data_IF_653672312611
#
_entry.id   IF_653672312611
#
_cell.length_a   1.000
_cell.length_b   1.000
_cell.length_c   1.000
_cell.angle_alpha   90.00
_cell.angle_beta   90.00
_cell.angle_gamma   90.00
#
_symmetry.space_group_name_H-M   'P 1'
#
loop_
_entity.id
_entity.type
_entity.pdbx_description
1 polymer ?
#
# COMPACT_ATOMS: atom_id res chain seq x y z
N UNK A 1 21.59 7.81 -20.05
CA UNK A 1 22.15 8.52 -18.45
C UNK A 1 20.83 8.73 -18.02
N UNK A 2 19.97 7.63 -17.44
CA UNK A 2 19.19 8.19 -16.22
C UNK A 2 18.93 6.62 -15.65
N UNK A 3 20.26 5.84 -14.57
CA UNK A 3 20.19 5.20 -13.93
C UNK A 3 20.31 5.70 -12.29
N UNK A 4 20.39 6.82 -12.18
CA UNK A 4 20.17 7.57 -11.14
C UNK A 4 18.95 7.19 -10.00
N UNK A 5 19.09 6.71 -8.78
CA UNK A 5 17.83 6.34 -8.43
C UNK A 5 18.02 7.99 -7.67
N UNK A 6 16.22 8.24 -7.80
CA UNK A 6 15.98 9.32 -6.86
C UNK A 6 15.95 9.42 -5.78
N UNK A 7 17.21 9.57 -4.57
CA UNK A 7 17.34 9.06 -3.44
C UNK A 7 16.72 9.65 -2.57
N UNK A 8 16.32 10.93 -2.82
CA UNK A 8 15.48 11.72 -1.64
C UNK A 8 13.93 11.67 -1.49
N UNK A 9 13.17 11.00 -2.99
CA UNK A 9 11.89 10.44 -2.54
C UNK A 9 11.88 9.64 -1.38
N UNK A 10 12.98 8.52 -0.96
CA UNK A 10 13.21 7.59 -0.21
C UNK A 10 13.11 8.16 1.34
N UNK A 11 13.59 9.19 1.48
CA UNK A 11 13.52 9.87 2.95
C UNK A 11 12.47 9.88 3.60
N UNK A 12 11.59 10.28 2.85
CA UNK A 12 9.76 10.69 3.44
C UNK A 12 8.79 9.47 3.60
N UNK A 13 8.90 8.35 2.78
CA UNK A 13 8.46 7.39 2.77
C UNK A 13 9.37 5.82 3.60
N UNK A 14 8.93 5.12 4.42
CA UNK A 14 9.31 4.52 5.30
C UNK A 14 8.97 2.56 4.66
N UNK A 15 9.56 2.15 4.57
CA UNK A 15 9.51 0.63 4.06
C UNK A 15 9.01 -0.19 5.43
N UNK A 16 8.18 -0.72 5.60
CA UNK A 16 7.45 -1.29 6.33
C UNK A 16 6.09 -2.29 6.05
N UNK A 17 6.25 -3.49 6.93
CA UNK A 17 5.45 -4.55 6.52
C UNK A 17 4.06 -4.05 7.10
N UNK A 18 3.28 -3.55 6.43
CA UNK A 18 1.81 -2.87 7.33
C UNK A 18 0.82 -3.90 7.33
N UNK A 19 0.77 -5.22 6.94
CA UNK A 19 0.13 -6.62 6.81
C UNK A 19 0.73 -7.60 7.44
N UNK A 20 1.27 -6.76 8.72
CA UNK A 20 2.18 -7.75 9.40
C UNK A 20 1.06 -7.96 10.87
N UNK A 21 2.21 -7.89 12.14
CA UNK A 21 1.31 -7.90 13.44
C UNK A 21 0.53 -6.65 13.93
N UNK A 22 1.58 -5.88 13.75
CA UNK A 22 1.43 -4.74 13.80
C UNK A 22 -0.20 -4.12 13.93
N UNK A 23 -0.79 -3.04 14.70
CA UNK A 23 -1.99 -2.55 14.76
C UNK A 23 -2.04 -1.18 14.06
N UNK A 24 -2.88 -0.42 13.84
CA UNK A 24 -2.81 0.86 13.19
C UNK A 24 -2.33 1.66 14.23
N UNK A 25 -2.91 1.08 15.98
CA UNK A 25 -2.23 2.44 16.88
C UNK A 25 -0.86 2.50 17.49
N UNK A 26 -0.41 1.10 17.30
CA UNK A 26 0.89 0.64 17.35
C UNK A 26 1.81 1.24 16.35
N UNK A 27 1.32 1.41 15.06
CA UNK A 27 2.24 2.20 13.58
C UNK A 27 2.09 3.86 13.65
N UNK A 28 1.48 4.41 14.98
CA UNK A 28 0.89 5.63 15.05
C UNK A 28 1.80 5.76 16.85
N UNK A 29 2.16 4.54 17.24
CA UNK A 29 3.14 5.12 18.71
C UNK A 29 3.69 6.28 18.86
N UNK A 30 3.80 7.38 18.98
CA UNK A 30 5.17 7.89 19.23
C UNK A 30 5.28 9.32 18.22
N UNK A 31 3.90 9.04 17.05
CA UNK A 31 3.79 9.89 16.12
C UNK A 31 3.25 11.30 16.26
N UNK A 32 4.06 12.50 15.95
CA UNK A 32 3.65 13.78 16.13
C UNK A 32 2.40 14.43 14.95
N UNK A 33 1.99 13.29 14.21
CA UNK A 33 1.21 13.55 12.99
C UNK A 33 -0.26 12.28 12.87
N UNK A 34 -1.01 12.89 12.33
CA UNK A 34 -2.04 11.73 12.17
C UNK A 34 -2.16 11.24 10.87
N UNK A 35 -1.21 11.56 10.12
CA UNK A 35 -0.91 10.93 8.88
C UNK A 35 0.13 10.92 8.76
N UNK A 36 0.64 9.35 8.29
CA UNK A 36 1.89 8.53 7.61
C UNK A 36 1.38 7.92 6.49
N UNK A 37 2.53 8.34 5.77
CA UNK A 37 3.20 7.45 4.48
C UNK A 37 4.11 6.05 4.21
N UNK A 38 3.83 5.53 4.20
CA UNK A 38 4.83 4.01 3.99
C UNK A 38 4.67 3.43 2.60
N UNK A 39 5.42 2.37 2.53
CA UNK A 39 5.72 1.45 1.18
C UNK A 39 5.71 0.33 1.91
N UNK A 40 4.90 -0.70 1.63
CA UNK A 40 4.54 -1.56 2.21
C UNK A 40 4.61 -3.24 1.10
N UNK A 41 5.52 -4.00 1.40
CA UNK A 41 5.00 -5.67 0.75
C UNK A 41 3.86 -5.81 0.75
N UNK A 42 3.35 -6.55 -0.87
CA UNK A 42 1.90 -6.83 -1.37
C UNK A 42 1.85 -8.26 -0.69
N UNK A 43 1.20 -8.46 0.40
CA UNK A 43 0.98 -9.80 0.73
C UNK A 43 0.42 -11.01 -0.28
N UNK A 44 0.87 -11.28 -0.91
CA UNK A 44 0.17 -12.36 -2.05
C UNK A 44 -0.27 -13.66 -1.29
N UNK A 45 -1.48 -13.71 -1.25
CA UNK A 45 -1.62 -15.62 0.17
C UNK A 45 -1.22 -16.40 -1.16
N UNK A 46 -1.34 -16.36 -2.29
CA UNK A 46 -0.32 -17.46 -3.25
C UNK A 46 -0.25 -16.90 -4.34
N UNK A 47 0.57 -17.36 -5.32
CA UNK A 47 1.07 -17.04 -6.57
C UNK A 47 0.18 -16.95 -7.76
N UNK A 48 -0.80 -18.24 -7.47
CA UNK A 48 -2.16 -17.94 -8.14
C UNK A 48 -3.55 -16.80 -7.79
N UNK A 49 -3.32 -16.06 -6.70
CA UNK A 49 -4.46 -15.55 -5.91
C UNK A 49 -4.28 -14.57 -6.70
N UNK A 50 -4.70 -13.41 -6.88
CA UNK A 50 -5.19 -12.13 -7.27
C UNK A 50 -5.06 -11.13 -6.17
N UNK A 51 -6.10 -11.75 -4.74
CA UNK A 51 -6.24 -10.82 -3.83
C UNK A 51 -5.29 -10.63 -2.74
N UNK A 52 -4.83 -9.57 -2.64
CA UNK A 52 -3.77 -8.83 -1.35
C UNK A 52 -4.63 -9.71 0.06
N UNK A 53 -3.98 -10.08 1.03
CA UNK A 53 -4.23 -10.46 2.38
C UNK A 53 -4.12 -9.42 2.78
N UNK A 54 -4.73 -8.58 3.62
CA UNK A 54 -4.82 -7.01 4.70
C UNK A 54 -5.62 -7.65 5.92
N UNK A 55 -4.95 -8.61 6.28
CA UNK A 55 -4.96 -9.25 7.93
C UNK A 55 -3.56 -8.23 8.61
N UNK A 56 -4.03 -7.31 9.19
CA UNK A 56 -2.53 -6.86 10.44
C UNK A 56 -3.16 -7.25 11.74
N UNK A 57 -2.42 -7.19 12.53
CA UNK A 57 -2.32 -7.63 14.30
C UNK A 57 -3.84 -8.37 14.23
N UNK A 58 -4.73 -8.43 15.14
CA UNK A 58 -5.97 -8.54 15.58
C UNK A 58 -6.97 -8.59 14.75
N UNK A 59 -6.95 -7.43 13.47
CA UNK A 59 -7.88 -6.86 12.57
C UNK A 59 -7.81 -7.41 11.37
N UNK A 60 -8.47 -6.42 10.54
CA UNK A 60 -8.13 -6.49 8.79
C UNK A 60 -8.57 -4.97 8.65
N UNK A 61 -7.94 -4.40 7.56
CA UNK A 61 -8.41 -3.92 6.75
C UNK A 61 -9.41 -4.02 5.34
N UNK A 62 -10.64 -3.40 5.73
CA UNK A 62 -11.78 -3.96 4.49
C UNK A 62 -11.88 -2.80 3.65
N UNK A 63 -12.15 -2.73 2.00
CA UNK A 63 -12.37 -1.72 1.73
C UNK A 63 -13.70 -0.49 1.66
N UNK A 64 -13.85 0.66 1.95
CA UNK A 64 -15.19 0.95 2.20
C UNK A 64 -15.98 1.95 0.57
N UNK A 65 -15.41 1.10 -0.44
CA UNK A 65 -15.75 1.12 -1.40
C UNK A 65 -15.21 0.26 -2.93
N UNK A 66 -15.64 1.18 -4.07
CA UNK A 66 -14.77 0.24 -5.33
C UNK A 66 -13.08 1.28 -5.29
N UNK A 67 -12.83 0.57 -6.13
CA UNK A 67 -11.10 0.79 -6.33
C UNK A 67 -11.27 2.09 -7.39
N UNK A 68 -10.21 3.28 -7.44
CA UNK A 68 -11.00 3.87 -8.21
C UNK A 68 -9.13 3.93 -9.44
N UNK A 69 -9.50 4.57 -10.37
CA UNK A 69 -8.42 4.44 -11.59
C UNK A 69 -7.41 5.54 -10.85
N UNK A 70 -6.45 5.59 -11.16
CA UNK A 70 -5.62 7.07 -11.26
C UNK A 70 -4.88 7.27 -12.50
N UNK A 71 -4.74 8.27 -13.41
CA UNK A 71 -3.91 8.55 -14.32
C UNK A 71 -2.97 9.61 -14.08
N UNK A 72 -1.83 9.82 -14.59
CA UNK A 72 -0.93 10.61 -15.13
C UNK A 72 -1.48 12.41 -15.83
N UNK A 73 -1.13 12.99 -15.52
CA UNK A 73 -0.73 14.27 -15.83
C UNK A 73 -1.49 14.41 -17.88
N UNK A 74 -1.23 13.25 -18.73
CA UNK A 74 -1.00 12.71 -19.82
C UNK A 74 -2.19 11.93 -20.10
N UNK A 75 -2.78 11.29 -19.29
CA UNK A 75 -3.74 10.16 -19.38
C UNK A 75 -3.70 8.94 -19.05
N UNK A 76 -2.35 8.80 -19.00
CA UNK A 76 -2.05 7.29 -19.01
C UNK A 76 -2.18 6.57 -17.00
N UNK A 77 -2.54 5.88 -17.45
CA UNK A 77 -2.96 4.83 -15.99
C UNK A 77 -1.71 4.74 -15.41
N UNK A 78 -1.57 4.91 -14.26
CA UNK A 78 -0.42 5.23 -13.22
C UNK A 78 -0.24 4.63 -11.85
N UNK A 79 -1.02 4.23 -11.60
CA UNK A 79 -1.73 3.19 -10.56
C UNK A 79 -3.06 2.34 -10.97
N UNK A 80 -3.05 1.40 -10.86
CA UNK A 80 -4.02 0.21 -11.17
C UNK A 80 -4.95 0.83 -10.97
N UNK A 81 -4.92 0.71 -9.14
CA UNK A 81 -6.14 1.16 -8.27
C UNK A 81 -5.55 1.55 -7.32
N UNK A 82 -6.39 2.60 -6.51
CA UNK A 82 -6.49 3.37 -5.39
C UNK A 82 -7.73 2.81 -4.38
N UNK A 83 -7.34 2.53 -3.26
CA UNK A 83 -8.73 2.10 -2.35
C UNK A 83 -8.80 2.71 -1.07
N UNK A 84 -9.86 3.05 -0.33
CA UNK A 84 -10.19 3.61 1.01
C UNK A 84 -10.41 2.37 1.60
N UNK A 85 -9.46 2.30 2.21
CA UNK A 85 -9.95 1.07 3.79
C UNK A 85 -9.84 1.63 4.78
N UNK A 86 -10.88 0.86 5.29
CA UNK A 86 -10.86 1.19 6.93
C UNK A 86 -10.76 -0.18 8.23
N UNK A 87 -9.96 -0.21 8.94
CA UNK A 87 -9.43 -1.04 9.88
C UNK A 87 -10.73 -1.65 10.72
N UNK A 88 -10.93 -3.29 10.67
CA UNK A 88 -11.87 -3.30 11.60
C UNK A 88 -11.30 -4.32 12.69
N UNK A 89 -11.44 -4.21 13.82
CA UNK A 89 -11.02 -5.63 14.86
C UNK A 89 -11.67 -6.58 14.68
N UNK A 90 -11.39 -8.07 15.06
CA UNK A 90 -11.75 -9.03 15.31
C UNK A 90 -13.13 -9.08 16.43
N UNK A 91 -14.22 -10.14 16.20
CA UNK A 91 -15.40 -9.88 16.55
C UNK A 91 -15.39 -9.63 18.30
N UNK A 92 -14.48 -10.37 18.91
CA UNK A 92 -13.88 -10.46 20.32
C UNK A 92 -13.60 -9.26 20.59
N UNK A 93 -13.01 -8.06 19.63
CA UNK A 93 -12.11 -6.73 20.44
C UNK A 93 -12.44 -5.80 20.19
N UNK A 94 -13.43 -5.25 21.27
CA UNK A 94 -14.00 -3.76 21.74
C UNK A 94 -13.30 -3.21 21.31
N UNK A 95 -12.35 -2.71 20.88
CA UNK A 95 -11.36 -1.42 21.05
C UNK A 95 -11.23 -0.27 20.56
N UNK A 96 -12.81 0.06 20.17
CA UNK A 96 -13.21 1.62 19.88
C UNK A 96 -12.86 2.57 20.03
N UNK A 97 -12.20 2.93 21.40
CA UNK A 97 -11.56 3.72 22.34
C UNK A 97 -10.61 4.42 21.38
N UNK A 98 -10.30 4.53 20.55
CA UNK A 98 -8.83 5.08 19.90
C UNK A 98 -9.24 5.63 18.69
N UNK A 99 -10.55 5.59 18.25
CA UNK A 99 -11.07 6.46 16.61
C UNK A 99 -10.80 4.94 15.92
N UNK A 100 -11.54 6.22 15.02
CA UNK A 100 -11.33 5.02 13.50
C UNK A 100 -10.27 5.00 12.21
N UNK A 101 -9.41 4.11 12.21
CA UNK A 101 -8.42 4.48 11.35
C UNK A 101 -8.77 3.61 9.95
N UNK A 102 -7.95 4.66 9.41
CA UNK A 102 -8.20 4.74 7.58
C UNK A 102 -6.57 4.36 6.64
N UNK A 103 -7.04 4.18 5.82
CA UNK A 103 -5.72 3.58 4.99
C UNK A 103 -6.36 4.00 3.58
N UNK A 104 -5.31 4.63 2.72
CA UNK A 104 -5.27 4.68 1.33
C UNK A 104 -4.76 4.00 0.64
N UNK A 105 -5.14 3.00 0.30
CA UNK A 105 -3.68 1.80 -0.65
C UNK A 105 -3.64 2.31 -1.71
N UNK A 106 -2.31 2.74 -2.70
CA UNK A 106 -2.49 2.91 -3.94
C UNK A 106 -1.51 1.63 -4.40
N UNK A 107 -2.15 0.87 -5.45
CA UNK A 107 -0.95 -0.06 -6.22
C UNK A 107 -0.90 0.24 -7.49
N UNK A 108 0.39 0.19 -8.28
CA UNK A 108 0.88 0.42 -9.44
C UNK A 108 0.52 -0.48 -10.18
N UNK A 109 0.28 0.26 -11.29
CA UNK A 109 -0.06 -0.55 -13.00
C UNK A 109 1.01 -1.02 -13.48
N UNK A 110 0.69 -2.74 -13.56
CA UNK A 110 2.49 -3.05 -14.20
C UNK A 110 2.72 -2.40 -15.83
N UNK A 111 1.68 -2.03 -16.42
CA UNK A 111 1.71 -1.83 -17.70
C UNK A 111 2.52 -0.49 -17.88
N UNK A 112 1.92 0.29 -16.73
CA UNK A 112 2.70 1.77 -16.40
C UNK A 112 4.71 1.41 -16.45
N UNK A 113 4.83 0.50 -15.89
CA UNK A 113 6.59 0.34 -15.80
C UNK A 113 6.62 -0.10 -17.42
N UNK A 114 5.91 -0.71 -17.85
CA UNK A 114 6.93 -1.28 -19.57
C UNK A 114 6.50 -0.62 -20.33
N UNK A 115 5.69 0.69 -20.10
CA UNK A 115 5.46 2.17 -20.85
C UNK A 115 6.87 3.22 -20.85
N UNK A 116 7.12 2.95 -19.40
CA UNK A 116 8.32 4.19 -18.84
C UNK A 116 9.64 3.73 -19.03
N UNK A 117 10.01 2.27 -18.69
CA UNK A 117 10.87 1.45 -18.46
C UNK A 117 11.13 0.92 -19.81
N UNK A 118 10.35 0.43 -20.80
CA UNK A 118 10.54 -0.50 -21.34
C UNK A 118 10.46 -2.10 -21.34
N UNK A 119 10.05 -2.97 -22.21
CA UNK A 119 10.13 -4.49 -21.68
C UNK A 119 11.71 -5.02 -21.30
N UNK A 120 11.90 -4.82 -19.77
CA UNK A 120 13.26 -5.42 -19.32
C UNK A 120 12.68 -6.68 -19.11
N UNK A 121 13.25 -7.71 -19.41
CA UNK A 121 13.20 -9.17 -19.14
C UNK A 121 13.42 -9.40 -17.66
N UNK A 122 13.91 -9.03 -16.84
CA UNK A 122 14.16 -8.96 -15.49
C UNK A 122 12.95 -8.65 -14.96
N UNK A 123 11.64 -9.83 -14.83
CA UNK A 123 10.62 -9.65 -13.96
C UNK A 123 11.02 -9.67 -12.34
N UNK A 124 12.20 -8.89 -12.07
CA UNK A 124 12.96 -9.53 -10.68
C UNK A 124 13.03 -7.89 -10.03
N UNK A 125 12.54 -6.81 -10.16
CA UNK A 125 12.74 -5.59 -9.85
C UNK A 125 11.13 -5.01 -8.93
N UNK A 126 10.14 -5.26 -8.95
CA UNK A 126 8.98 -4.44 -7.97
C UNK A 126 7.48 -5.46 -7.75
N UNK A 127 7.64 -6.63 -7.74
CA UNK A 127 6.45 -7.08 -7.58
C UNK A 127 5.29 -7.14 -6.68
N UNK A 128 5.65 -6.23 -5.75
CA UNK A 128 4.83 -5.49 -4.07
C UNK A 128 5.15 -5.18 -3.26
N UNK A 129 5.30 -3.44 -4.34
CA UNK A 129 5.79 -2.18 -3.54
C UNK A 129 4.34 -1.31 -3.48
N UNK A 130 3.75 -1.40 -2.30
CA UNK A 130 2.65 -0.91 -2.55
C UNK A 130 2.41 0.59 -1.82
N UNK A 131 1.94 1.96 -2.19
CA UNK A 131 2.08 2.98 -1.56
C UNK A 131 0.99 3.39 -0.21
N UNK A 132 1.06 3.73 0.63
CA UNK A 132 -0.14 4.16 1.46
C UNK A 132 0.02 5.29 2.49
#
# INVERSE_FOLDING_TARGET
MRDEPFYDQNKFMKLVNLYADNEPQQIFEGANSCRRYFITPQKKHNTKWKRVARTAGKGTWKPQGKGKEVFDNKGILIAGYVKSLKYTYGKSDNKNSNGEWLMTEYSLYDGYLEYTYGKSDNKNVNDETLFI
#
